data_IF_448294564939
#
_entry.id   IF_448294564939
#
_cell.length_a   1.000
_cell.length_b   1.000
_cell.length_c   1.000
_cell.angle_alpha   90.00
_cell.angle_beta   90.00
_cell.angle_gamma   90.00
#
_symmetry.space_group_name_H-M   'P 1'
#
loop_
_entity.id
_entity.type
_entity.pdbx_description
1 polymer ?
#
# COMPACT_ATOMS: atom_id res chain seq x y z
N UNK A 1 54.42 -18.71 -12.46
CA UNK A 1 53.33 -19.40 -11.39
C UNK A 1 52.14 -18.17 -11.93
N UNK A 2 51.16 -18.50 -12.51
CA UNK A 2 50.21 -17.50 -12.70
C UNK A 2 48.66 -18.37 -10.88
N UNK A 3 48.22 -17.21 -10.67
CA UNK A 3 47.32 -16.82 -9.01
C UNK A 3 46.41 -17.39 -9.67
N UNK A 4 45.96 -18.95 -9.84
CA UNK A 4 44.38 -19.27 -9.90
C UNK A 4 43.52 -18.28 -9.07
N UNK A 5 42.60 -17.33 -9.63
CA UNK A 5 41.67 -16.70 -8.87
C UNK A 5 39.99 -17.86 -8.83
N UNK A 6 40.06 -17.90 -7.97
CA UNK A 6 38.84 -19.32 -7.41
C UNK A 6 37.70 -18.52 -7.45
N UNK A 7 36.97 -18.83 -8.73
CA UNK A 7 35.22 -18.15 -8.84
C UNK A 7 34.60 -18.94 -7.46
N UNK A 8 34.19 -18.39 -6.92
CA UNK A 8 33.00 -18.84 -5.86
C UNK A 8 31.83 -18.40 -6.50
N UNK A 9 31.45 -19.21 -6.97
CA UNK A 9 29.83 -19.24 -7.13
C UNK A 9 28.81 -19.01 -6.17
N UNK A 10 27.64 -18.09 -5.96
CA UNK A 10 26.62 -17.89 -5.25
C UNK A 10 26.00 -19.56 -5.02
N UNK A 11 25.59 -19.49 -3.63
CA UNK A 11 24.90 -20.84 -3.78
C UNK A 11 23.52 -20.84 -4.31
N UNK A 12 22.63 -21.26 -4.86
CA UNK A 12 21.93 -21.50 -5.13
C UNK A 12 20.13 -20.65 -4.36
N UNK A 13 19.39 -19.89 -4.81
CA UNK A 13 18.70 -19.27 -4.08
C UNK A 13 17.23 -20.18 -3.57
N UNK A 14 17.64 -21.14 -3.85
CA UNK A 14 16.24 -22.57 -3.36
C UNK A 14 15.76 -22.97 -2.22
N UNK A 15 16.41 -22.40 -0.99
CA UNK A 15 15.79 -22.70 0.71
C UNK A 15 15.50 -21.29 1.19
N UNK A 16 15.35 -20.21 0.67
CA UNK A 16 14.48 -19.42 1.15
C UNK A 16 13.35 -19.89 1.72
N UNK A 17 13.64 -20.56 3.01
CA UNK A 17 12.06 -21.16 3.53
C UNK A 17 10.76 -20.50 3.83
N UNK A 18 9.91 -20.70 2.59
CA UNK A 18 8.92 -19.78 2.88
C UNK A 18 8.22 -20.64 4.27
N UNK A 19 8.61 -19.46 5.26
CA UNK A 19 7.68 -20.41 6.92
C UNK A 19 5.86 -20.54 6.30
N UNK A 20 6.09 -22.21 6.33
CA UNK A 20 4.31 -22.19 5.87
C UNK A 20 3.36 -21.31 6.36
N UNK A 21 2.72 -20.54 4.99
CA UNK A 21 1.39 -19.65 5.77
C UNK A 21 0.86 -20.74 6.97
N UNK A 22 1.08 -20.66 8.27
CA UNK A 22 0.63 -21.18 9.68
C UNK A 22 -0.69 -21.15 9.11
N UNK A 23 -1.43 -22.36 8.75
CA UNK A 23 -2.65 -22.97 8.30
C UNK A 23 -3.97 -22.32 9.36
N UNK A 24 -4.17 -21.02 9.02
CA UNK A 24 -5.16 -20.45 9.77
C UNK A 24 -6.46 -21.51 9.94
N UNK A 25 -6.17 -22.89 11.07
CA UNK A 25 -6.85 -23.60 10.90
C UNK A 25 -8.48 -22.62 11.78
N UNK A 26 -9.97 -23.04 11.42
CA UNK A 26 -11.14 -22.35 11.53
C UNK A 26 -11.01 -21.79 13.63
N UNK A 27 -10.13 -21.93 14.38
CA UNK A 27 -10.01 -21.88 15.42
C UNK A 27 -9.61 -20.04 16.08
N UNK A 28 -9.12 -19.14 14.94
CA UNK A 28 -8.56 -17.94 15.38
C UNK A 28 -9.51 -17.01 14.36
N UNK A 29 -10.20 -17.06 13.99
CA UNK A 29 -11.53 -15.85 13.30
C UNK A 29 -11.24 -15.04 14.59
N UNK A 30 -11.00 -15.06 15.64
CA UNK A 30 -11.50 -13.55 16.78
C UNK A 30 -9.88 -12.88 16.65
N UNK A 31 -10.36 -11.35 16.37
CA UNK A 31 -8.44 -11.02 15.86
C UNK A 31 -8.45 -10.45 14.76
N UNK A 32 -8.88 -10.95 13.62
CA UNK A 32 -8.38 -10.09 12.20
C UNK A 32 -9.59 -9.38 11.49
N UNK A 33 -8.95 -8.44 11.06
CA UNK A 33 -9.83 -7.50 10.44
C UNK A 33 -10.22 -7.33 8.85
N UNK A 34 -8.82 -7.61 8.65
CA UNK A 34 -9.03 -7.78 7.01
C UNK A 34 -7.79 -9.04 6.43
N UNK A 35 -8.65 -10.34 5.65
CA UNK A 35 -7.94 -11.64 5.44
C UNK A 35 -8.20 -11.39 3.64
N UNK A 36 -6.94 -11.69 3.36
CA UNK A 36 -7.07 -12.27 1.69
C UNK A 36 -6.58 -13.53 1.64
N UNK A 37 -7.26 -14.41 1.06
CA UNK A 37 -7.05 -16.22 1.21
C UNK A 37 -6.65 -16.72 -0.46
N UNK A 38 -5.72 -17.13 -0.76
CA UNK A 38 -5.57 -17.71 -1.97
C UNK A 38 -6.12 -16.81 -2.75
N UNK A 39 -5.66 -15.72 -3.20
CA UNK A 39 -6.43 -14.53 -4.17
C UNK A 39 -5.54 -14.99 -5.26
N UNK A 40 -5.96 -15.28 -6.49
CA UNK A 40 -6.00 -14.91 -7.73
C UNK A 40 -6.42 -14.04 -9.09
N UNK A 41 -5.80 -13.90 -9.70
CA UNK A 41 -6.17 -12.57 -10.80
C UNK A 41 -5.36 -12.65 -11.85
N UNK A 42 -6.11 -13.21 -12.91
CA UNK A 42 -5.67 -13.53 -14.09
C UNK A 42 -6.30 -11.99 -15.18
N UNK A 43 -5.21 -11.57 -16.16
CA UNK A 43 -5.89 -10.62 -17.35
C UNK A 43 -5.64 -11.14 -18.45
N UNK A 44 -6.97 -12.17 -19.31
CA UNK A 44 -6.27 -12.81 -20.04
C UNK A 44 -5.35 -14.30 -19.66
N UNK A 45 -4.42 -14.34 -20.56
CA UNK A 45 -3.60 -15.70 -19.79
C UNK A 45 -1.82 -14.63 -19.33
N UNK A 46 -2.38 -13.81 -18.52
CA UNK A 46 -0.94 -13.03 -17.71
C UNK A 46 -1.38 -13.38 -16.50
N UNK A 47 -0.96 -14.15 -15.32
CA UNK A 47 -1.24 -13.89 -13.65
C UNK A 47 -1.04 -12.92 -13.12
N UNK A 48 -1.69 -12.03 -12.64
CA UNK A 48 -0.62 -10.39 -12.07
C UNK A 48 -0.99 -10.66 -10.55
N UNK A 49 -2.17 -11.99 -9.88
CA UNK A 49 -1.69 -12.20 -8.46
C UNK A 49 -1.91 -13.86 -8.75
N UNK A 50 -1.12 -14.22 -7.59
CA UNK A 50 -0.92 -15.96 -7.93
C UNK A 50 -0.90 -16.62 -6.30
N UNK A 51 -2.01 -16.85 -5.75
CA UNK A 51 -2.10 -17.48 -4.39
C UNK A 51 -1.58 -16.54 -3.40
N UNK A 52 -2.08 -15.06 -3.16
CA UNK A 52 -1.54 -14.21 -2.35
C UNK A 52 -2.54 -14.51 -0.82
N UNK A 53 -1.89 -14.70 0.02
CA UNK A 53 -2.44 -15.28 1.53
C UNK A 53 -1.49 -14.23 2.66
N UNK A 54 -2.89 -13.22 2.95
CA UNK A 54 -2.24 -12.60 4.55
C UNK A 54 -3.21 -12.12 5.59
N UNK A 55 -3.31 -11.42 6.31
CA UNK A 55 -4.23 -11.28 7.30
C UNK A 55 -3.66 -10.11 8.17
N UNK A 56 -4.04 -8.54 8.42
CA UNK A 56 -4.11 -7.85 8.82
C UNK A 56 -4.95 -7.48 9.88
N UNK A 57 -4.19 -7.37 11.25
CA UNK A 57 -4.91 -7.37 12.40
C UNK A 57 -5.49 -5.64 12.74
N UNK A 58 -6.49 -5.88 13.80
CA UNK A 58 -6.48 -4.79 14.32
C UNK A 58 -5.12 -3.72 14.73
N UNK A 59 -5.60 -2.37 14.35
CA UNK A 59 -4.38 -1.42 15.04
C UNK A 59 -3.24 -1.76 14.25
N UNK A 60 -3.13 -2.52 13.45
CA UNK A 60 -1.73 -2.95 12.22
C UNK A 60 -1.25 -2.19 11.45
N UNK A 61 -0.34 -1.75 10.88
CA UNK A 61 0.11 -1.08 9.84
C UNK A 61 1.15 -2.11 9.00
N UNK A 62 0.30 -2.87 7.81
CA UNK A 62 1.17 -3.93 7.15
C UNK A 62 1.73 -3.21 5.63
N UNK A 63 3.18 -2.64 5.72
CA UNK A 63 3.55 -2.80 4.44
C UNK A 63 3.38 -3.67 3.31
N UNK A 64 2.95 -3.54 2.08
CA UNK A 64 3.06 -4.14 0.89
C UNK A 64 4.06 -4.11 -0.19
N UNK A 65 4.80 -4.41 -0.61
CA UNK A 65 5.87 -3.94 -0.85
C UNK A 65 5.68 -4.63 -2.39
N UNK A 66 6.81 -4.05 -3.50
CA UNK A 66 7.25 -4.98 -4.81
C UNK A 66 7.44 -3.78 -5.93
N UNK A 67 8.00 -4.00 -6.85
CA UNK A 67 8.55 -3.72 -8.23
C UNK A 67 7.13 -3.00 -8.76
N UNK A 68 7.38 -2.47 -9.76
CA UNK A 68 6.35 -2.02 -10.77
C UNK A 68 5.89 -3.58 -11.47
N UNK A 69 4.42 -3.82 -11.56
CA UNK A 69 4.09 -4.79 -12.46
C UNK A 69 4.07 -6.12 -11.29
N UNK A 70 4.56 -5.87 -10.08
CA UNK A 70 4.58 -7.27 -9.36
C UNK A 70 2.74 -7.37 -8.61
N UNK A 71 1.98 -7.03 -9.04
CA UNK A 71 0.43 -7.30 -8.83
C UNK A 71 0.00 -6.39 -7.85
N UNK A 72 0.78 -4.91 -7.29
CA UNK A 72 0.00 -4.94 -5.92
C UNK A 72 -0.84 -3.95 -6.37
N UNK A 73 -1.38 -3.22 -7.09
CA UNK A 73 -2.36 -1.99 -7.63
C UNK A 73 -3.59 -3.21 -7.99
N UNK A 74 -3.23 -4.31 -8.29
CA UNK A 74 -4.29 -5.36 -8.55
C UNK A 74 -4.68 -5.99 -7.23
N UNK A 75 -3.71 -6.46 -6.48
CA UNK A 75 -4.22 -6.78 -4.65
C UNK A 75 -5.21 -5.54 -4.07
N UNK A 76 -5.02 -4.41 -4.67
CA UNK A 76 -5.15 -3.25 -4.15
C UNK A 76 -6.65 -2.83 -4.33
N UNK A 77 -6.59 -3.32 -5.78
CA UNK A 77 -8.50 -3.38 -5.83
C UNK A 77 -9.35 -4.44 -5.75
N UNK A 78 -8.99 -5.48 -5.84
CA UNK A 78 -9.57 -6.74 -4.98
C UNK A 78 -9.61 -6.52 -3.28
N UNK A 79 -8.76 -5.63 -2.52
CA UNK A 79 -8.77 -5.92 -1.28
C UNK A 79 -10.15 -4.28 -1.16
N UNK A 80 -10.30 -3.24 -1.87
CA UNK A 80 -11.00 -2.29 -1.89
C UNK A 80 -13.03 -3.00 -2.66
N UNK A 81 -12.74 -4.43 -2.93
CA UNK A 81 -13.91 -4.88 -3.79
C UNK A 81 -14.17 -3.61 -5.27
N UNK A 82 -13.04 -3.42 -5.48
CA UNK A 82 -13.31 -2.42 -6.79
C UNK A 82 -13.11 -3.70 -8.22
N UNK A 83 -12.38 -4.97 -7.90
CA UNK A 83 -12.06 -6.09 -8.88
C UNK A 83 -12.06 -7.34 -7.86
N UNK A 84 -13.07 -8.21 -8.80
CA UNK A 84 -13.40 -9.57 -8.18
C UNK A 84 -12.17 -10.50 -8.42
N UNK A 85 -11.35 -11.36 -7.47
CA UNK A 85 -10.40 -12.56 -7.51
C UNK A 85 -10.87 -13.39 -8.80
N UNK A 86 -10.05 -14.02 -9.74
CA UNK A 86 -10.54 -15.28 -10.31
C UNK A 86 -10.78 -16.40 -9.40
N UNK A 87 -9.90 -16.67 -8.65
CA UNK A 87 -10.03 -17.56 -7.22
C UNK A 87 -9.52 -16.75 -5.85
N UNK A 88 -9.99 -17.56 -4.66
CA UNK A 88 -9.68 -17.36 -3.18
C UNK A 88 -11.00 -15.79 -2.89
N UNK A 89 -10.57 -15.52 -1.97
CA UNK A 89 -11.64 -14.62 -1.13
C UNK A 89 -10.81 -13.26 -0.53
N UNK A 90 -11.62 -12.37 0.28
CA UNK A 90 -11.19 -10.87 0.84
C UNK A 90 -12.25 -11.02 1.31
N UNK A 91 -11.96 -11.14 2.83
CA UNK A 91 -12.44 -11.21 4.24
C UNK A 91 -12.50 -10.01 5.32
N UNK A 92 -13.45 -9.53 5.70
CA UNK A 92 -13.56 -8.44 6.31
C UNK A 92 -14.02 -8.96 8.13
N UNK A 93 -13.39 -8.93 8.65
CA UNK A 93 -14.29 -9.34 10.35
C UNK A 93 -14.75 -10.82 10.09
N UNK A 94 -14.13 -11.44 8.88
CA UNK A 94 -14.54 -13.30 8.85
C UNK A 94 -15.88 -13.10 7.92
N UNK A 95 -16.00 -11.71 7.38
CA UNK A 95 -17.13 -11.79 6.30
C UNK A 95 -16.35 -11.85 5.00
N UNK A 96 -17.09 -12.28 3.94
CA UNK A 96 -16.79 -12.34 2.99
C UNK A 96 -17.10 -10.49 2.52
N UNK A 97 -16.20 -9.65 1.88
CA UNK A 97 -16.29 -8.41 2.02
C UNK A 97 -17.72 -8.13 0.29
N UNK A 98 -17.81 -9.12 -0.31
CA UNK A 98 -18.78 -9.29 -1.57
C UNK A 98 -20.50 -9.90 -0.62
N UNK A 99 -20.65 -9.97 0.09
CA UNK A 99 -21.67 -10.24 0.96
C UNK A 99 -22.25 -9.10 0.68
N UNK A 100 -21.77 -7.66 1.45
CA UNK A 100 -22.25 -6.78 1.79
C UNK A 100 -21.03 -5.85 1.18
N UNK A 101 -21.03 -5.57 -0.01
CA UNK A 101 -19.74 -4.22 -0.36
C UNK A 101 -20.38 -2.95 0.41
N UNK A 102 -21.58 -2.41 0.19
CA UNK A 102 -22.10 -1.18 0.89
C UNK A 102 -21.47 -1.34 2.31
N UNK A 103 -21.68 -1.82 3.17
CA UNK A 103 -21.57 -2.51 4.13
C UNK A 103 -20.07 -2.23 4.55
N UNK A 104 -18.95 -3.13 3.74
CA UNK A 104 -17.38 -2.78 4.29
C UNK A 104 -17.22 -1.38 3.34
N UNK A 105 -17.37 -1.02 2.26
CA UNK A 105 -17.23 0.05 1.93
C UNK A 105 -17.48 1.76 3.09
N UNK A 106 -18.37 1.23 3.83
CA UNK A 106 -18.56 2.25 5.01
C UNK A 106 -17.29 2.39 5.63
N UNK A 107 -17.12 1.34 6.41
CA UNK A 107 -16.13 0.79 6.97
C UNK A 107 -14.76 1.13 6.58
N UNK A 108 -14.12 1.58 5.42
CA UNK A 108 -13.21 1.41 4.71
C UNK A 108 -13.04 2.61 4.01
N UNK A 109 -11.47 3.48 4.64
CA UNK A 109 -10.82 4.91 3.52
C UNK A 109 -9.92 4.00 2.80
N UNK A 110 -10.00 4.74 1.47
CA UNK A 110 -9.31 4.24 0.61
C UNK A 110 -8.50 5.62 -0.59
N UNK A 111 -7.52 5.49 -0.41
CA UNK A 111 -6.21 6.44 -1.38
C UNK A 111 -5.71 5.73 -2.44
N UNK A 112 -6.14 5.98 -3.58
CA UNK A 112 -5.59 5.18 -4.54
C UNK A 112 -4.36 5.98 -5.36
N UNK A 113 -3.52 5.39 -5.95
CA UNK A 113 -2.09 6.19 -6.02
C UNK A 113 -2.46 7.21 -7.30
N UNK A 114 -3.65 7.26 -7.92
CA UNK A 114 -3.65 8.08 -9.26
C UNK A 114 -5.02 8.82 -8.56
N UNK A 115 -4.75 10.60 -8.50
CA UNK A 115 -5.66 11.49 -7.97
C UNK A 115 -6.46 11.43 -8.77
N UNK A 116 -7.52 10.31 -9.29
CA UNK A 116 -8.51 10.87 -10.58
C UNK A 116 -9.89 10.93 -9.64
N UNK A 117 -9.93 12.74 -9.63
CA UNK A 117 -11.34 13.57 -9.36
C UNK A 117 -11.37 14.40 -9.81
N UNK A 118 -12.93 14.67 -9.81
CA UNK A 118 -13.85 14.82 -11.15
C UNK A 118 -13.26 16.99 -11.10
N UNK A 119 -12.28 16.92 -12.60
CA UNK A 119 -11.12 18.26 -12.27
C UNK A 119 -12.40 19.73 -12.33
N UNK A 120 -13.69 19.31 -11.98
CA UNK A 120 -14.58 20.62 -12.36
C UNK A 120 -14.95 20.82 -11.31
N UNK A 121 -15.24 20.10 -9.93
CA UNK A 121 -15.39 20.47 -8.67
C UNK A 121 -14.59 20.84 -7.73
N UNK A 122 -14.62 21.93 -7.23
CA UNK A 122 -13.95 22.62 -6.29
C UNK A 122 -13.41 21.38 -5.02
N UNK A 123 -12.27 21.61 -4.42
CA UNK A 123 -12.10 20.86 -3.26
C UNK A 123 -13.39 20.64 -2.18
N UNK A 124 -14.00 21.57 -1.96
CA UNK A 124 -15.22 21.91 -0.73
C UNK A 124 -16.51 20.76 -1.46
N UNK A 125 -16.67 21.17 -2.76
CA UNK A 125 -17.30 20.36 -3.25
C UNK A 125 -17.65 18.82 -3.50
N UNK A 126 -15.97 18.65 -4.01
CA UNK A 126 -15.91 16.93 -3.82
C UNK A 126 -15.81 16.17 -2.66
N UNK A 127 -15.75 17.07 -1.72
CA UNK A 127 -15.66 16.59 -0.03
C UNK A 127 -16.98 16.35 0.26
N UNK A 128 -18.12 17.32 -0.17
CA UNK A 128 -19.31 17.41 0.22
C UNK A 128 -20.17 16.60 -0.45
N UNK A 129 -19.93 15.96 -1.59
CA UNK A 129 -20.33 15.23 -2.13
C UNK A 129 -19.80 13.47 -2.07
N UNK A 130 -18.39 13.11 -1.80
CA UNK A 130 -18.06 12.21 -0.81
C UNK A 130 -18.60 11.90 0.44
N UNK A 131 -19.40 12.82 1.14
CA UNK A 131 -19.65 12.73 2.64
C UNK A 131 -21.38 12.64 2.79
N UNK A 132 -21.83 12.91 1.68
CA UNK A 132 -23.46 12.76 0.87
C UNK A 132 -23.19 11.28 0.49
N UNK A 133 -22.39 10.90 -0.26
CA UNK A 133 -22.49 9.55 -0.63
C UNK A 133 -22.35 8.17 0.60
N UNK A 134 -21.61 8.75 1.59
CA UNK A 134 -21.34 7.97 2.77
C UNK A 134 -22.78 8.05 3.78
N UNK A 135 -23.69 9.03 3.70
CA UNK A 135 -24.55 9.10 4.01
C UNK A 135 -24.43 9.82 5.38
N UNK A 136 -23.45 10.83 5.49
CA UNK A 136 -22.98 10.92 7.03
C UNK A 136 -24.00 12.60 7.43
N UNK A 137 -24.01 13.07 8.84
CA UNK A 137 -25.07 13.65 8.87
C UNK A 137 -24.40 15.06 8.37
N UNK A 138 -25.72 16.04 8.33
CA UNK A 138 -24.54 16.88 8.05
C UNK A 138 -24.46 18.07 8.40
N UNK A 139 -24.25 18.02 9.36
CA UNK A 139 -23.44 18.99 10.87
C UNK A 139 -22.41 18.33 11.18
N UNK A 140 -21.89 17.03 11.15
CA UNK A 140 -21.19 16.36 11.28
C UNK A 140 -20.18 16.62 10.07
N UNK A 141 -20.58 16.31 8.77
CA UNK A 141 -20.12 16.75 7.36
C UNK A 141 -19.34 17.78 6.95
N UNK A 142 -19.95 19.29 7.58
CA UNK A 142 -19.61 20.40 7.27
C UNK A 142 -18.46 20.57 8.54
N UNK A 143 -18.89 20.32 9.61
CA UNK A 143 -17.76 20.41 10.63
C UNK A 143 -16.39 20.11 10.55
N UNK A 144 -16.72 18.50 9.85
CA UNK A 144 -15.32 17.61 9.44
C UNK A 144 -14.36 18.71 8.16
N UNK A 145 -15.35 18.72 7.43
CA UNK A 145 -14.70 19.35 6.40
C UNK A 145 -14.02 20.42 6.78
N UNK A 146 -14.83 21.37 7.07
CA UNK A 146 -13.83 22.52 7.39
C UNK A 146 -11.96 22.51 8.17
N UNK A 147 -12.28 21.83 8.67
CA UNK A 147 -11.44 21.23 9.75
C UNK A 147 -10.71 20.65 9.26
N UNK A 148 -10.72 19.73 8.30
CA UNK A 148 -9.52 18.76 7.87
C UNK A 148 -9.03 19.45 6.65
N UNK A 149 -9.90 21.13 5.78
CA UNK A 149 -9.26 21.65 5.20
C UNK A 149 -8.16 22.22 5.64
N UNK A 150 -8.37 23.05 6.86
CA UNK A 150 -7.65 23.36 7.72
C UNK A 150 -6.31 22.78 7.84
N UNK A 151 -6.27 21.96 8.39
CA UNK A 151 -5.35 21.05 9.06
C UNK A 151 -4.30 20.39 8.29
N UNK A 152 -5.04 20.21 6.53
CA UNK A 152 -4.48 19.86 5.72
C UNK A 152 -4.16 21.31 4.54
N UNK A 153 -3.45 22.47 5.37
CA UNK A 153 -3.60 23.53 4.63
C UNK A 153 -4.38 23.60 3.00
N UNK A 154 -5.50 23.58 3.10
CA UNK A 154 -6.15 23.39 1.47
C UNK A 154 -7.49 24.77 1.88
N UNK A 155 -7.95 25.24 3.06
CA UNK A 155 -9.29 26.45 3.60
C UNK A 155 -8.79 27.19 2.55
N UNK A 156 -7.87 27.80 2.20
CA UNK A 156 -7.40 28.84 1.58
C UNK A 156 -7.99 28.74 -0.32
N UNK A 157 -7.87 27.16 -0.46
CA UNK A 157 -7.96 27.00 -2.13
C UNK A 157 -9.46 25.99 -2.22
N UNK A 158 -10.23 26.16 -1.18
CA UNK A 158 -11.71 24.94 -0.87
C UNK A 158 -12.54 24.84 -1.89
N UNK A 159 -12.75 27.10 -2.56
CA UNK A 159 -13.57 26.85 -3.72
C UNK A 159 -12.85 26.74 -4.76
N UNK A 160 -11.54 26.25 -4.93
CA UNK A 160 -11.02 26.08 -6.27
C UNK A 160 -10.92 24.76 -7.19
N UNK A 161 -11.06 24.88 -8.10
CA UNK A 161 -11.42 23.29 -9.10
C UNK A 161 -10.28 22.65 -8.93
N UNK A 162 -10.59 21.58 -8.67
CA UNK A 162 -9.50 20.47 -8.60
C UNK A 162 -8.62 20.00 -9.85
N UNK A 163 -9.52 20.51 -10.93
CA UNK A 163 -8.20 20.36 -12.11
C UNK A 163 -6.91 21.55 -12.16
N UNK A 164 -7.01 23.10 -10.97
CA UNK A 164 -5.73 23.68 -11.00
C UNK A 164 -4.95 23.39 -10.26
N UNK A 165 -5.63 22.13 -9.13
CA UNK A 165 -4.74 21.89 -8.26
C UNK A 165 -3.41 21.34 -8.39
N UNK A 166 -2.19 20.99 -7.41
CA UNK A 166 -1.36 20.82 -7.52
C UNK A 166 -1.40 19.52 -7.12
N UNK A 167 -0.42 18.37 -7.87
CA UNK A 167 -0.63 16.91 -7.28
C UNK A 167 -0.64 16.36 -6.01
N UNK A 168 0.62 17.16 -5.39
CA UNK A 168 0.47 16.80 -3.68
C UNK A 168 -0.99 17.81 -3.04
N UNK A 169 -1.82 18.74 -3.47
CA UNK A 169 -2.98 19.23 -3.06
C UNK A 169 -4.33 17.90 -3.36
N UNK A 170 -3.84 17.57 -4.47
CA UNK A 170 -5.27 16.14 -4.53
C UNK A 170 -5.04 15.06 -4.17
N UNK A 171 -3.89 14.81 -3.87
CA UNK A 171 -3.49 13.93 -2.94
C UNK A 171 -3.46 14.81 -1.29
N UNK A 172 -3.97 15.59 -0.84
CA UNK A 172 -3.95 15.67 0.46
C UNK A 172 -5.75 15.99 0.11
N UNK A 173 -6.32 15.92 -0.96
CA UNK A 173 -8.29 16.39 -0.67
C UNK A 173 -8.00 14.47 -0.73
N UNK A 174 -7.63 13.70 -1.32
CA UNK A 174 -7.91 11.43 -1.45
C UNK A 174 -7.59 11.58 0.29
N UNK A 175 -6.84 12.04 1.04
CA UNK A 175 -6.36 11.48 2.09
C UNK A 175 -7.84 12.07 3.14
N UNK A 176 -8.32 13.34 2.89
CA UNK A 176 -9.11 13.84 3.82
C UNK A 176 -10.72 12.91 3.58
N UNK A 177 -10.74 12.86 2.09
CA UNK A 177 -11.71 12.12 1.86
C UNK A 177 -12.11 11.00 2.39
N UNK A 178 -10.88 9.78 2.52
CA UNK A 178 -10.70 8.80 3.41
C UNK A 178 -10.60 8.70 4.26
N UNK A 179 -10.84 10.01 5.12
CA UNK A 179 -10.51 10.29 6.97
C UNK A 179 -11.51 10.43 7.42
N UNK A 180 -12.27 11.28 6.61
CA UNK A 180 -13.86 12.33 6.80
C UNK A 180 -14.36 11.46 7.70
N UNK A 181 -14.63 9.79 7.58
CA UNK A 181 -16.05 9.56 7.86
C UNK A 181 -15.28 8.13 8.78
N UNK A 182 -14.16 8.20 8.83
CA UNK A 182 -13.43 8.08 10.87
C UNK A 182 -13.40 6.43 10.46
N UNK A 183 -12.94 6.19 9.32
CA UNK A 183 -12.88 4.47 8.99
C UNK A 183 -12.24 3.60 9.77
N UNK A 184 -12.21 2.50 9.89
CA UNK A 184 -12.03 1.32 10.98
C UNK A 184 -10.44 0.70 9.99
N UNK A 185 -10.84 0.74 8.94
CA UNK A 185 -9.74 0.49 7.66
C UNK A 185 -9.35 1.35 6.92
N UNK A 186 -8.08 1.63 6.49
CA UNK A 186 -7.37 2.42 5.53
C UNK A 186 -6.26 1.28 4.39
N UNK A 187 -6.78 1.59 2.97
CA UNK A 187 -6.08 1.36 2.56
C UNK A 187 -5.77 2.46 1.72
N UNK A 188 -4.04 2.51 1.80
CA UNK A 188 -3.08 3.60 1.27
C UNK A 188 -2.30 3.02 -0.16
N UNK A 189 -2.74 3.38 -1.02
CA UNK A 189 -1.60 3.48 -2.16
C UNK A 189 -1.24 4.85 -2.65
N UNK A 190 0.69 4.21 -2.63
CA UNK A 190 1.49 5.28 -2.47
C UNK A 190 1.31 6.89 -2.06
N UNK A 191 0.72 6.90 -1.16
CA UNK A 191 0.00 7.79 -0.37
C UNK A 191 0.92 9.21 -0.50
N UNK A 192 1.96 8.97 -0.30
CA UNK A 192 3.06 9.82 -0.28
C UNK A 192 3.19 10.64 -1.59
N UNK A 193 2.68 9.98 -2.70
CA UNK A 193 3.41 10.66 -3.99
C UNK A 193 2.82 12.27 -4.06
N UNK A 194 3.92 12.95 -4.33
CA UNK A 194 3.79 14.40 -4.83
C UNK A 194 3.81 15.36 -3.36
N UNK A 195 3.51 14.82 -2.42
CA UNK A 195 3.90 15.55 -1.22
C UNK A 195 5.17 16.03 -0.97
N UNK A 196 5.18 17.10 -0.52
CA UNK A 196 6.35 18.21 0.23
C UNK A 196 6.93 17.41 1.36
N UNK A 197 8.02 17.75 1.80
CA UNK A 197 8.94 17.17 3.14
C UNK A 197 7.80 17.15 4.49
N UNK A 198 7.32 18.11 4.52
CA UNK A 198 6.26 18.98 5.54
C UNK A 198 5.23 17.64 5.35
N UNK A 199 4.80 17.27 4.42
CA UNK A 199 3.18 16.80 4.43
C UNK A 199 3.89 15.44 4.47
N UNK A 200 5.09 14.96 4.05
CA UNK A 200 5.38 13.43 4.26
C UNK A 200 5.86 13.16 5.67
N UNK A 201 6.19 13.74 6.55
CA UNK A 201 6.00 13.78 8.11
C UNK A 201 4.88 14.36 8.26
N UNK A 202 4.11 14.49 8.09
CA UNK A 202 2.67 14.43 8.67
C UNK A 202 1.68 13.74 8.45
N UNK A 203 2.18 13.38 7.57
CA UNK A 203 1.24 11.55 6.92
C UNK A 203 1.57 10.48 7.95
N UNK A 204 3.19 10.31 7.65
CA UNK A 204 3.64 9.31 8.65
C UNK A 204 3.21 9.11 10.22
N UNK A 205 3.26 10.40 10.84
CA UNK A 205 3.13 10.41 12.30
C UNK A 205 1.18 10.54 12.35
N UNK A 206 0.74 10.64 11.20
CA UNK A 206 -0.83 10.70 11.52
C UNK A 206 -1.36 8.65 11.06
N UNK A 207 -0.21 8.12 10.43
CA UNK A 207 -0.34 6.77 10.46
C UNK A 207 -0.29 6.02 11.92
N UNK A 208 1.04 6.59 12.03
CA UNK A 208 1.11 5.75 13.33
C UNK A 208 -0.02 6.32 14.62
N UNK A 209 -0.65 7.30 14.64
CA UNK A 209 -1.31 8.27 15.83
C UNK A 209 -2.85 7.19 15.74
N UNK A 210 -2.91 7.05 13.90
CA UNK A 210 -4.34 5.94 14.00
C UNK A 210 -4.23 4.81 14.54
N UNK A 211 -3.16 3.66 13.78
CA UNK A 211 -2.59 2.71 14.34
C UNK A 211 -2.72 2.22 15.66
N UNK A 212 -1.83 3.19 16.68
CA UNK A 212 -2.32 3.27 18.36
C UNK A 212 -3.81 3.59 18.64
N UNK A 213 -4.38 4.19 18.01
CA UNK A 213 -6.45 4.26 18.10
C UNK A 213 -6.61 3.36 17.70
N UNK A 214 -5.99 2.56 17.31
CA UNK A 214 -6.53 0.91 16.74
C UNK A 214 -7.12 0.74 15.24
N UNK A 215 -6.74 1.76 14.42
CA UNK A 215 -7.04 1.44 13.09
C UNK A 215 -5.89 0.56 12.52
N UNK A 216 -6.83 0.00 11.42
CA UNK A 216 -5.76 -0.70 10.70
C UNK A 216 -5.44 -0.08 9.34
N UNK A 217 -4.27 0.14 8.93
CA UNK A 217 -3.48 0.30 8.27
C UNK A 217 -2.64 -0.83 6.77
N UNK A 218 -3.51 -0.87 5.78
CA UNK A 218 -3.18 -1.35 4.52
C UNK A 218 -2.20 -0.38 3.87
N UNK A 219 -0.75 -0.70 3.93
CA UNK A 219 0.09 0.22 3.12
C UNK A 219 1.11 -0.10 1.82
N UNK A 220 0.72 0.43 0.86
CA UNK A 220 1.10 -0.03 -0.05
C UNK A 220 2.00 1.37 -0.81
N UNK A 221 3.37 0.59 -1.11
CA UNK A 221 4.22 2.31 -1.14
C UNK A 221 5.91 1.03 -1.62
N UNK A 222 6.47 1.90 -2.76
CA UNK A 222 7.61 1.65 -3.39
C UNK A 222 9.14 2.45 -2.41
N UNK A 223 8.64 3.15 -1.78
CA UNK A 223 9.79 3.54 -0.76
C UNK A 223 9.71 3.16 0.73
N UNK A 224 11.19 2.41 0.96
CA UNK A 224 11.28 0.99 1.73
C UNK A 224 11.54 2.12 2.90
N UNK A 225 12.36 3.12 3.35
CA UNK A 225 12.75 4.08 4.28
C UNK A 225 11.48 4.65 4.90
N UNK A 226 10.14 5.11 4.19
CA UNK A 226 8.88 5.22 4.87
C UNK A 226 8.15 3.99 5.56
N UNK A 227 8.55 2.85 4.45
CA UNK A 227 7.82 1.82 5.50
C UNK A 227 8.24 0.87 6.50
N UNK A 228 9.98 1.25 6.31
CA UNK A 228 10.63 0.76 7.84
C UNK A 228 10.22 1.33 8.83
N UNK A 229 9.78 3.20 9.01
CA UNK A 229 9.30 3.71 9.89
C UNK A 229 7.83 3.46 10.13
N UNK A 230 7.04 3.11 9.53
CA UNK A 230 5.33 3.72 9.41
C UNK A 230 4.62 1.90 10.08
N UNK A 231 5.71 0.84 9.29
CA UNK A 231 4.78 -0.70 8.72
C UNK A 231 5.62 -1.35 10.23
N UNK A 232 4.36 -2.26 10.69
CA UNK A 232 4.95 -3.19 11.73
C UNK A 232 5.30 -4.69 11.16
N UNK A 233 4.89 -4.62 10.03
CA UNK A 233 4.42 -5.83 9.35
C UNK A 233 4.75 -5.45 7.62
N UNK A 234 5.44 -6.40 6.86
CA UNK A 234 5.50 -6.44 5.95
C UNK A 234 5.59 -7.38 4.18
N UNK A 235 5.12 -7.60 3.31
CA UNK A 235 4.81 -9.00 2.88
C UNK A 235 5.20 -7.78 1.64
N UNK A 236 6.24 -8.90 0.82
CA UNK A 236 6.90 -8.38 0.05
C UNK A 236 6.48 -9.32 -1.47
N UNK A 237 5.77 -9.20 -2.61
CA UNK A 237 5.56 -9.08 -4.07
C UNK A 237 6.94 -9.30 -5.08
N UNK A 238 6.62 -10.16 -5.78
CA UNK A 238 7.67 -10.58 -7.09
C UNK A 238 6.34 -11.30 -8.18
N UNK A 239 6.54 -10.60 -9.15
CA UNK A 239 5.64 -11.51 -10.44
C UNK A 239 4.43 -11.93 -9.87
N UNK A 240 3.64 -11.49 -9.10
CA UNK A 240 2.48 -11.45 -8.70
C UNK A 240 2.27 -12.54 -7.37
N UNK A 241 3.67 -12.89 -6.83
CA UNK A 241 3.47 -14.12 -5.73
C UNK A 241 4.58 -13.12 -4.64
N UNK A 242 3.91 -13.62 -3.04
CA UNK A 242 4.29 -13.56 -1.57
C UNK A 242 5.74 -14.13 -1.85
N UNK A 243 6.96 -13.49 -1.47
CA UNK A 243 8.19 -13.72 -1.47
C UNK A 243 8.60 -13.65 -0.24
N UNK A 244 7.96 -12.58 0.67
CA UNK A 244 8.62 -12.62 2.05
C UNK A 244 7.45 -12.41 2.53
N UNK A 245 6.89 -12.59 3.83
CA UNK A 245 5.60 -12.04 4.68
C UNK A 245 6.72 -12.18 6.56
N UNK A 246 6.44 -11.18 7.08
CA UNK A 246 6.82 -11.06 8.43
C UNK A 246 6.88 -9.85 8.84
N UNK A 247 7.17 -9.84 10.43
CA UNK A 247 7.36 -8.84 11.28
C UNK A 247 8.35 -7.47 10.34
N UNK A 248 8.79 -6.03 10.48
CA UNK A 248 9.80 -5.57 9.75
C UNK A 248 11.26 -5.50 10.21
N UNK A 249 11.39 -6.36 11.49
CA UNK A 249 12.75 -6.33 12.09
C UNK A 249 13.42 -7.82 11.90
N UNK A 250 11.98 -8.87 11.49
CA UNK A 250 12.56 -10.34 10.98
C UNK A 250 12.80 -10.37 9.37
N UNK A 251 11.79 -9.72 8.76
CA UNK A 251 12.57 -9.28 6.95
C UNK A 251 14.08 -8.95 7.11
N UNK A 252 13.92 -7.79 7.91
CA UNK A 252 15.33 -7.38 7.90
C UNK A 252 16.23 -8.28 8.48
N UNK A 253 15.91 -8.94 9.67
CA UNK A 253 17.23 -9.53 9.80
C UNK A 253 17.98 -10.89 9.34
N UNK A 254 16.87 -11.46 8.36
CA UNK A 254 17.27 -12.43 7.88
C UNK A 254 17.98 -13.18 6.69
N UNK A 255 18.27 -11.52 6.18
CA UNK A 255 19.21 -11.06 4.97
C UNK A 255 20.40 -10.45 5.13
N UNK A 256 21.05 -10.12 6.61
CA UNK A 256 22.36 -9.74 7.20
C UNK A 256 22.51 -8.39 6.96
N UNK A 257 21.65 -7.63 6.21
CA UNK A 257 21.90 -5.99 6.04
C UNK A 257 21.50 -5.31 6.64
N UNK A 258 21.86 -3.89 6.85
CA UNK A 258 21.73 -2.72 7.67
C UNK A 258 19.96 -2.07 7.04
N UNK A 259 19.56 -2.48 5.94
CA UNK A 259 18.46 -2.11 5.46
C UNK A 259 17.30 -2.57 4.59
N UNK A 260 16.47 -2.37 4.55
CA UNK A 260 15.26 -2.78 3.95
C UNK A 260 15.62 -2.94 2.32
N UNK A 261 16.23 -1.68 1.93
CA UNK A 261 16.57 -1.21 0.58
C UNK A 261 17.08 -2.48 0.10
N UNK A 262 18.90 -2.76 0.95
CA UNK A 262 19.62 -3.83 0.54
C UNK A 262 18.93 -5.17 0.87
N UNK A 263 17.68 -6.06 1.27
CA UNK A 263 16.89 -6.69 1.24
C UNK A 263 16.11 -6.75 0.14
N UNK A 264 15.27 -5.72 -0.54
CA UNK A 264 14.71 -5.48 -1.85
C UNK A 264 15.27 -5.51 -2.78
N UNK A 265 16.45 -5.29 -2.83
CA UNK A 265 17.03 -5.35 -4.01
C UNK A 265 17.46 -6.51 -4.28
N UNK A 266 18.28 -7.51 -3.35
CA UNK A 266 18.54 -8.97 -3.60
C UNK A 266 17.54 -9.82 -3.59
N UNK A 267 16.25 -9.17 -2.92
CA UNK A 267 14.60 -10.00 -3.61
C UNK A 267 13.87 -9.90 -4.92
N UNK A 268 14.22 -8.69 -4.95
CA UNK A 268 13.25 -8.28 -6.19
C UNK A 268 14.35 -8.15 -7.20
N UNK A 269 15.52 -7.63 -7.51
CA UNK A 269 16.34 -7.34 -8.61
C UNK A 269 16.92 -8.70 -9.52
N UNK A 270 16.33 -8.52 -10.65
CA UNK A 270 17.68 -9.74 -11.08
C UNK A 270 18.35 -8.67 -11.94
N UNK A 271 18.77 -7.64 -11.74
CA UNK A 271 19.79 -6.56 -12.92
C UNK A 271 20.54 -6.30 -12.01
N UNK A 272 22.20 -6.23 -12.19
CA UNK A 272 23.11 -5.52 -11.59
C UNK A 272 22.77 -4.38 -12.02
N UNK A 273 22.36 -3.31 -10.89
CA UNK A 273 22.02 -1.98 -11.37
C UNK A 273 23.36 -1.06 -11.57
N UNK A 274 24.69 -1.27 -10.88
CA UNK A 274 25.79 -0.65 -11.43
C UNK A 274 26.34 -0.91 -12.63
N UNK A 275 25.96 -2.03 -13.26
CA UNK A 275 26.12 -2.73 -14.40
C UNK A 275 25.84 -2.18 -15.42
N UNK A 276 24.36 -2.01 -15.40
CA UNK A 276 23.66 -1.36 -15.88
C UNK A 276 23.51 0.45 -16.20
N UNK A 277 24.13 0.72 -15.22
CA UNK A 277 24.55 2.47 -15.09
C UNK A 277 25.71 2.93 -15.55
N UNK A 278 26.77 1.44 -15.58
CA UNK A 278 28.03 1.50 -16.24
C UNK A 278 27.83 1.43 -18.14
N UNK A 279 27.29 0.41 -18.65
CA UNK A 279 26.90 0.56 -19.61
C UNK A 279 25.59 1.69 -20.59
N UNK A 280 25.17 2.10 -19.84
CA UNK A 280 24.39 3.49 -19.97
C UNK A 280 25.60 4.41 -20.48
N UNK A 281 26.25 5.00 -19.58
CA UNK A 281 27.48 5.65 -19.52
C UNK A 281 28.08 5.23 -20.58
N UNK A 282 28.96 4.13 -21.19
CA UNK A 282 29.76 3.76 -22.11
C UNK A 282 29.08 4.40 -23.19
N UNK A 283 27.60 3.97 -23.52
CA UNK A 283 26.65 4.51 -24.69
C UNK A 283 26.63 6.14 -24.78
N UNK A 284 26.53 6.78 -23.45
CA UNK A 284 26.12 8.10 -23.67
C UNK A 284 27.89 8.61 -24.09
N UNK A 285 29.05 8.51 -23.49
CA UNK A 285 30.34 9.10 -24.13
C UNK A 285 31.12 7.96 -24.94
N UNK A 286 30.62 6.86 -25.66
CA UNK A 286 30.94 6.34 -27.06
C UNK A 286 30.49 7.71 -28.29
N UNK A 287 29.97 8.73 -27.81
CA UNK A 287 29.88 8.98 -29.34
C UNK A 287 30.29 10.42 -29.52
#
# INVERSE_FOLDING_TARGET
MPLQLGTSTPPPVSNICLLPGRNLSARNKEGLMLAAQGLYKFYGSVPAVQNVTFTLAPGQVLGYLGPNGSGKSTTVKMLTGLLEPNDGEVTYNGQNIHKDLAAYRKRLGYVPEEANLYPYLSGQEYLDMVGTLRAMPETRKSARIDSLLELFSLWPHRHVTLGSYSKGMRQRILLIAALMDNPDLLILDEPLSGLDVTSVLIIKNLIQALSVRGKSIFYCSHILEVVEKVCSHLIVLRKGQVIANGATSEVRGHIGKSSLEGVFLQLVEEKDVTKTANEIVDVVVSA
#
